data_IF_542712726522
#
_entry.id   IF_542712726522
#
_cell.length_a   1.000
_cell.length_b   1.000
_cell.length_c   1.000
_cell.angle_alpha   90.00
_cell.angle_beta   90.00
_cell.angle_gamma   90.00
#
_symmetry.space_group_name_H-M   'P 1'
#
loop_
_entity.id
_entity.type
_entity.pdbx_description
1 polymer ?
#
# COMPACT_ATOMS: atom_id res chain seq x y z
N UNK A 1 -21.31 -64.92 -12.79
CA UNK A 1 -21.21 -65.98 -13.76
C UNK A 1 -20.25 -65.39 -15.09
N UNK A 2 -18.73 -66.36 -15.19
CA UNK A 2 -17.96 -65.30 -16.18
C UNK A 2 -17.15 -64.35 -15.71
N UNK A 3 -16.20 -64.07 -14.79
CA UNK A 3 -14.96 -64.79 -15.24
C UNK A 3 -14.32 -65.05 -16.67
N UNK A 4 -13.08 -63.83 -17.18
CA UNK A 4 -12.82 -64.11 -18.05
C UNK A 4 -10.39 -63.99 -17.14
N UNK A 5 -10.07 -64.70 -17.81
CA UNK A 5 -9.06 -64.85 -17.40
C UNK A 5 -7.33 -64.14 -18.25
N UNK A 6 -6.42 -63.70 -17.37
CA UNK A 6 -5.41 -63.56 -17.89
C UNK A 6 -4.75 -63.41 -19.51
N UNK A 7 -3.57 -62.69 -20.09
CA UNK A 7 -2.77 -63.56 -19.58
C UNK A 7 -1.33 -62.50 -19.24
N UNK A 8 0.06 -63.36 -18.34
CA UNK A 8 0.59 -62.34 -17.50
C UNK A 8 2.15 -62.81 -18.60
N UNK A 9 2.58 -61.63 -18.77
CA UNK A 9 3.65 -61.15 -19.65
C UNK A 9 4.79 -60.97 -18.86
N UNK A 10 5.93 -61.68 -19.64
CA UNK A 10 7.24 -62.67 -18.92
C UNK A 10 8.09 -61.59 -18.81
N UNK A 11 9.42 -61.52 -18.30
CA UNK A 11 10.61 -60.68 -18.29
C UNK A 11 11.39 -60.97 -19.28
N UNK A 12 11.83 -60.10 -20.00
CA UNK A 12 13.52 -60.12 -20.23
C UNK A 12 14.51 -59.93 -19.51
N UNK A 13 15.15 -60.90 -19.11
CA UNK A 13 16.83 -60.76 -18.47
C UNK A 13 17.42 -60.36 -19.63
N UNK A 14 18.37 -58.92 -19.05
CA UNK A 14 18.59 -58.19 -19.89
C UNK A 14 20.15 -58.53 -19.25
N UNK A 15 21.28 -58.73 -19.93
CA UNK A 15 22.87 -59.33 -19.63
C UNK A 15 23.88 -58.10 -19.22
N UNK A 16 24.53 -58.85 -18.14
CA UNK A 16 25.68 -57.87 -17.31
C UNK A 16 27.06 -58.20 -17.85
N UNK A 17 27.49 -57.06 -18.90
CA UNK A 17 28.96 -57.28 -18.90
C UNK A 17 28.94 -55.86 -18.84
N UNK A 18 29.97 -56.08 -17.52
CA UNK A 18 31.31 -56.01 -18.00
C UNK A 18 32.13 -55.43 -18.28
N UNK A 19 32.99 -55.21 -18.08
CA UNK A 19 34.43 -54.06 -19.06
C UNK A 19 34.32 -53.67 -19.83
N UNK A 20 34.17 -52.32 -19.92
CA UNK A 20 36.28 -51.56 -20.42
C UNK A 20 36.22 -50.22 -19.74
N UNK A 21 37.50 -50.01 -19.48
CA UNK A 21 38.13 -48.64 -19.02
C UNK A 21 38.05 -47.65 -20.39
N UNK A 22 37.80 -46.66 -20.30
CA UNK A 22 38.10 -45.34 -20.77
C UNK A 22 38.84 -44.01 -20.00
N UNK A 23 39.65 -44.09 -19.95
CA UNK A 23 40.55 -42.87 -19.36
C UNK A 23 41.02 -42.09 -20.45
N UNK A 24 40.37 -41.06 -20.88
CA UNK A 24 41.19 -40.19 -21.69
C UNK A 24 40.31 -38.70 -21.65
N UNK A 25 40.89 -37.93 -21.07
CA UNK A 25 40.66 -36.66 -21.23
C UNK A 25 40.84 -36.14 -22.41
N UNK A 26 39.41 -35.31 -22.68
CA UNK A 26 39.28 -33.91 -23.55
C UNK A 26 38.83 -33.20 -22.64
N UNK A 27 39.50 -32.33 -22.10
CA UNK A 27 39.56 -31.08 -21.21
C UNK A 27 39.26 -30.38 -22.43
N UNK A 28 38.20 -30.08 -22.69
CA UNK A 28 37.09 -29.40 -23.57
C UNK A 28 37.19 -27.94 -23.22
N UNK A 29 37.49 -26.70 -23.50
CA UNK A 29 37.87 -25.48 -22.93
C UNK A 29 36.28 -25.09 -22.37
N UNK A 30 36.73 -25.54 -21.45
CA UNK A 30 35.51 -24.89 -20.00
C UNK A 30 34.89 -23.73 -20.49
N UNK A 31 33.77 -23.99 -21.19
CA UNK A 31 33.27 -22.85 -21.61
C UNK A 31 32.25 -21.61 -20.38
N UNK A 32 33.46 -20.90 -20.74
CA UNK A 32 32.97 -19.01 -19.51
C UNK A 32 31.49 -19.41 -19.77
N UNK A 33 30.46 -20.09 -18.67
CA UNK A 33 29.05 -20.00 -18.94
C UNK A 33 29.09 -18.32 -18.42
N UNK A 34 29.03 -17.67 -19.05
CA UNK A 34 28.71 -16.19 -19.21
C UNK A 34 27.65 -16.41 -17.95
N UNK A 35 28.83 -15.92 -16.49
CA UNK A 35 27.82 -15.24 -15.48
C UNK A 35 26.88 -14.02 -15.89
N UNK A 36 25.26 -14.78 -16.18
CA UNK A 36 24.04 -13.94 -16.32
C UNK A 36 24.18 -13.66 -14.49
N UNK A 37 24.43 -12.38 -14.60
CA UNK A 37 23.97 -11.97 -13.30
C UNK A 37 22.99 -12.93 -12.29
N UNK A 38 22.77 -13.07 -11.05
CA UNK A 38 22.13 -13.71 -10.41
C UNK A 38 20.60 -12.80 -10.98
N UNK A 39 20.58 -11.80 -10.97
CA UNK A 39 19.45 -11.16 -10.88
C UNK A 39 18.59 -11.55 -12.35
N UNK A 40 19.06 -11.61 -13.72
CA UNK A 40 18.13 -12.22 -14.91
C UNK A 40 18.37 -13.77 -14.62
N UNK A 41 18.67 -14.38 -13.48
CA UNK A 41 17.94 -15.89 -13.39
C UNK A 41 16.27 -15.95 -13.85
N UNK A 42 16.26 -16.63 -14.69
CA UNK A 42 14.88 -17.15 -14.32
C UNK A 42 14.27 -18.40 -13.22
N UNK A 43 13.71 -18.08 -12.62
CA UNK A 43 13.12 -19.20 -11.81
C UNK A 43 11.96 -19.70 -12.14
N UNK A 44 12.62 -21.15 -12.11
CA UNK A 44 11.33 -22.41 -12.97
C UNK A 44 10.49 -22.26 -11.76
N UNK A 45 9.56 -22.18 -12.07
CA UNK A 45 7.69 -22.64 -11.55
C UNK A 45 8.00 -23.59 -10.77
N UNK A 46 6.64 -23.88 -9.94
CA UNK A 46 6.40 -24.79 -9.84
C UNK A 46 5.81 -25.94 -10.98
N UNK A 47 5.95 -27.40 -10.98
CA UNK A 47 5.51 -28.03 -12.02
C UNK A 47 3.96 -28.92 -11.76
N UNK A 48 3.28 -28.36 -12.42
CA UNK A 48 1.71 -29.11 -12.66
C UNK A 48 2.16 -30.84 -12.15
N UNK A 49 0.95 -31.58 -11.81
CA UNK A 49 1.21 -32.98 -12.14
C UNK A 49 1.95 -33.64 -13.64
N UNK A 50 1.19 -32.54 -14.52
CA UNK A 50 1.43 -32.86 -16.09
C UNK A 50 2.47 -32.35 -16.74
N UNK A 51 3.35 -31.96 -15.92
CA UNK A 51 4.91 -31.27 -15.69
C UNK A 51 5.11 -29.92 -16.47
N UNK A 52 3.41 -29.60 -16.56
CA UNK A 52 3.47 -27.95 -17.19
C UNK A 52 3.76 -26.95 -15.86
N UNK A 53 4.53 -25.63 -16.18
CA UNK A 53 4.75 -24.82 -15.33
C UNK A 53 3.78 -24.16 -14.47
N UNK A 54 3.67 -24.20 -13.65
CA UNK A 54 2.38 -23.77 -12.15
C UNK A 54 2.52 -22.00 -12.24
N UNK A 55 2.04 -21.24 -12.31
CA UNK A 55 2.44 -19.49 -12.19
C UNK A 55 1.00 -19.30 -11.44
N UNK A 56 0.47 -20.39 -10.46
CA UNK A 56 -0.70 -19.80 -9.85
C UNK A 56 -0.08 -19.62 -8.18
N UNK A 57 1.16 -20.28 -7.62
CA UNK A 57 1.50 -19.90 -6.60
C UNK A 57 2.35 -18.50 -6.08
N UNK A 58 2.88 -18.16 -6.97
CA UNK A 58 3.69 -17.26 -7.07
C UNK A 58 2.88 -15.86 -7.74
N UNK A 59 1.82 -15.87 -8.48
CA UNK A 59 0.58 -14.96 -8.90
C UNK A 59 -0.06 -14.91 -7.45
N UNK A 60 -0.38 -15.91 -6.87
CA UNK A 60 -1.38 -15.83 -5.20
C UNK A 60 -0.17 -14.87 -4.38
N UNK A 61 1.11 -15.06 -4.04
CA UNK A 61 1.97 -14.91 -3.33
C UNK A 61 2.30 -13.03 -3.43
N UNK A 62 1.85 -13.02 -4.63
CA UNK A 62 2.30 -11.43 -4.99
C UNK A 62 1.10 -10.46 -5.00
N UNK A 63 -0.21 -11.20 -5.08
CA UNK A 63 -1.79 -10.89 -4.90
C UNK A 63 -2.05 -10.48 -3.34
N UNK A 64 -1.64 -11.44 -2.32
CA UNK A 64 -1.35 -11.37 -0.93
C UNK A 64 -0.93 -10.47 -0.28
N UNK A 65 0.16 -10.26 -0.39
CA UNK A 65 1.35 -9.10 -0.71
C UNK A 65 0.63 -7.93 -0.39
N UNK A 66 0.20 -7.82 -2.30
CA UNK A 66 -0.56 -6.21 -2.04
C UNK A 66 -2.50 -6.31 -1.87
N UNK A 67 -2.83 -7.28 -1.47
CA UNK A 67 -4.06 -7.63 -0.77
C UNK A 67 -3.59 -6.58 0.90
N UNK A 68 -2.49 -7.09 1.33
CA UNK A 68 -2.03 -6.85 2.72
C UNK A 68 -1.39 -5.46 2.77
N UNK A 69 -0.72 -4.60 1.53
CA UNK A 69 -0.42 -3.59 1.44
C UNK A 69 -1.74 -2.44 1.68
N UNK A 70 -3.06 -3.06 0.62
CA UNK A 70 -3.62 -2.36 0.40
C UNK A 70 -4.93 -2.38 1.86
N UNK A 71 -4.80 -3.35 2.27
CA UNK A 71 -5.77 -3.17 3.92
C UNK A 71 -5.08 -2.44 5.06
N UNK A 72 -3.89 -2.81 4.98
CA UNK A 72 -2.75 -1.52 5.96
C UNK A 72 -3.47 -0.08 5.42
N UNK A 73 -3.21 0.02 4.17
CA UNK A 73 -2.94 1.66 3.36
C UNK A 73 -4.74 2.26 3.81
N UNK A 74 -5.55 0.94 3.16
CA UNK A 74 -7.28 1.59 3.61
C UNK A 74 -7.25 1.67 5.22
N UNK A 75 -6.74 0.67 5.95
CA UNK A 75 -6.49 0.96 7.48
C UNK A 75 -6.01 2.35 7.95
N UNK A 76 -5.32 3.30 7.66
CA UNK A 76 -4.35 4.64 7.80
C UNK A 76 -5.64 5.58 7.03
N UNK A 77 -6.19 5.30 6.04
CA UNK A 77 -6.65 6.24 5.02
C UNK A 77 -8.26 6.24 6.12
N UNK A 78 -8.59 5.40 6.39
CA UNK A 78 -10.06 4.82 7.51
C UNK A 78 -10.19 5.55 8.50
N UNK A 79 -8.55 5.07 9.21
CA UNK A 79 -8.47 6.20 10.71
C UNK A 79 -8.52 7.40 10.79
N UNK A 80 -7.95 8.28 9.27
CA UNK A 80 -7.87 9.42 9.59
C UNK A 80 -9.23 10.17 8.87
N UNK A 81 -9.81 8.81 8.22
CA UNK A 81 -11.22 9.87 7.58
C UNK A 81 -12.58 9.74 8.91
N UNK A 82 -13.12 10.63 8.78
CA UNK A 82 -14.39 10.73 9.20
C UNK A 82 -15.34 9.61 9.43
N UNK A 83 -15.32 9.17 8.16
CA UNK A 83 -15.98 7.85 8.24
C UNK A 83 -16.24 6.53 9.27
N UNK A 84 -14.82 6.86 9.24
CA UNK A 84 -14.10 5.68 11.13
C UNK A 84 -15.52 6.16 12.24
N UNK A 85 -15.22 7.61 12.46
CA UNK A 85 -15.72 7.46 13.29
C UNK A 85 -17.36 7.57 13.65
N UNK A 86 -17.87 7.81 12.42
CA UNK A 86 -19.53 7.79 12.14
C UNK A 86 -19.84 6.71 11.93
N UNK A 87 -19.06 5.79 10.87
CA UNK A 87 -19.43 4.38 10.81
C UNK A 87 -18.04 3.30 10.91
N UNK A 88 -17.79 2.74 12.00
CA UNK A 88 -16.46 2.21 11.77
C UNK A 88 -16.90 1.03 11.43
N UNK A 89 -18.19 0.08 10.85
CA UNK A 89 -18.49 -1.23 10.54
C UNK A 89 -18.07 -0.97 8.78
N UNK A 90 -18.77 0.18 8.27
CA UNK A 90 -18.83 0.72 6.79
C UNK A 90 -17.53 0.74 6.45
N UNK A 91 -16.38 1.86 7.11
CA UNK A 91 -15.03 1.96 7.16
C UNK A 91 -14.40 0.16 6.83
N UNK A 92 -14.83 -0.25 8.12
CA UNK A 92 -14.06 -1.68 7.93
C UNK A 92 -14.59 -2.71 6.36
N UNK A 93 -16.10 -2.68 6.16
CA UNK A 93 -16.16 -3.17 4.84
C UNK A 93 -15.78 -2.82 3.91
N UNK A 94 -15.44 -1.58 3.88
CA UNK A 94 -15.20 -0.90 2.56
C UNK A 94 -13.92 -0.98 2.28
N UNK A 95 -12.74 -1.09 3.33
CA UNK A 95 -11.53 -1.50 3.27
C UNK A 95 -11.47 -2.81 3.00
N UNK A 96 -11.73 -3.72 3.90
CA UNK A 96 -12.08 -5.41 3.05
C UNK A 96 -12.41 -5.32 1.72
N UNK A 97 -13.45 -5.05 1.11
CA UNK A 97 -13.95 -5.08 -0.21
C UNK A 97 -13.48 -4.63 -0.91
N UNK A 98 -13.17 -3.04 -0.80
CA UNK A 98 -11.83 -2.33 -1.43
C UNK A 98 -10.49 -3.41 -1.97
N UNK A 99 -9.52 -4.05 -0.85
CA UNK A 99 -8.71 -4.92 -0.75
C UNK A 99 -8.96 -6.10 -1.59
N UNK A 100 -9.96 -7.10 -1.50
CA UNK A 100 -10.35 -7.90 -1.74
C UNK A 100 -10.64 -8.06 -3.33
N UNK A 101 -11.43 -7.22 -3.73
CA UNK A 101 -10.99 -7.08 -5.57
C UNK A 101 -10.30 -6.05 -5.54
N UNK A 102 -9.12 -5.29 -5.49
CA UNK A 102 -8.14 -5.03 -6.35
C UNK A 102 -7.16 -6.71 -6.23
N UNK A 103 -7.52 -7.50 -5.01
CA UNK A 103 -6.23 -8.30 -5.18
C UNK A 103 -6.55 -9.45 -6.12
N UNK A 104 -7.73 -9.69 -6.38
CA UNK A 104 -8.25 -10.65 -6.84
C UNK A 104 -7.89 -9.73 -8.79
N UNK A 105 -8.08 -8.81 -9.03
CA UNK A 105 -7.81 -7.80 -10.18
C UNK A 105 -6.15 -8.25 -10.60
N UNK A 106 -5.77 -7.55 -9.45
CA UNK A 106 -4.13 -7.90 -9.77
C UNK A 106 -3.37 -9.44 -9.72
N UNK A 107 -3.93 -10.70 -9.01
CA UNK A 107 -3.77 -12.20 -9.06
C UNK A 107 -3.93 -12.21 -10.56
N UNK A 108 -5.23 -11.94 -11.60
CA UNK A 108 -5.41 -12.28 -12.96
C UNK A 108 -4.70 -11.60 -13.97
N UNK A 109 -4.22 -10.46 -13.64
CA UNK A 109 -3.24 -9.65 -14.09
C UNK A 109 -1.73 -10.55 -14.23
N UNK A 110 -1.31 -10.39 -12.87
CA UNK A 110 0.04 -11.19 -12.68
C UNK A 110 -0.29 -12.30 -13.03
N UNK A 111 -0.85 -13.25 -12.80
CA UNK A 111 -1.50 -14.79 -13.62
C UNK A 111 -0.88 -14.38 -14.95
N UNK A 112 -1.63 -13.79 -15.69
CA UNK A 112 -1.57 -13.46 -17.05
C UNK A 112 -0.62 -12.97 -18.16
N UNK A 113 0.27 -11.73 -17.26
CA UNK A 113 1.97 -11.44 -17.15
C UNK A 113 2.61 -13.03 -16.86
N UNK A 114 3.01 -13.11 -16.24
CA UNK A 114 3.88 -14.88 -16.19
C UNK A 114 3.62 -15.85 -16.41
N UNK A 115 2.41 -16.38 -17.21
CA UNK A 115 1.87 -17.41 -18.24
C UNK A 115 2.63 -16.91 -19.44
N UNK A 116 2.54 -15.23 -19.89
CA UNK A 116 3.00 -14.85 -21.33
C UNK A 116 4.86 -14.58 -21.25
N UNK A 117 4.88 -14.18 -19.97
CA UNK A 117 7.07 -13.53 -20.45
C UNK A 117 7.29 -14.43 -18.93
N UNK A 118 6.85 -15.62 -18.22
CA UNK A 118 7.56 -16.45 -17.70
C UNK A 118 7.86 -15.98 -15.96
N UNK A 119 8.92 -16.07 -15.23
CA UNK A 119 9.07 -15.63 -13.68
C UNK A 119 10.52 -15.56 -13.46
N UNK A 120 10.95 -14.53 -13.40
CA UNK A 120 12.25 -14.17 -13.00
C UNK A 120 12.57 -13.44 -11.81
N UNK A 121 13.61 -13.51 -10.74
CA UNK A 121 14.11 -13.05 -9.80
C UNK A 121 13.73 -11.60 -9.51
N UNK A 122 14.44 -10.48 -10.40
CA UNK A 122 14.21 -9.06 -10.26
C UNK A 122 12.77 -8.83 -10.54
N UNK A 123 12.10 -9.42 -10.85
CA UNK A 123 10.72 -8.65 -11.05
C UNK A 123 9.88 -9.23 -9.72
N UNK A 124 10.07 -10.59 -9.06
CA UNK A 124 9.70 -10.20 -7.42
C UNK A 124 10.26 -9.15 -6.17
N UNK A 125 11.75 -8.99 -6.73
CA UNK A 125 12.93 -8.17 -6.34
C UNK A 125 12.19 -6.61 -6.31
N UNK A 126 11.85 -6.19 -7.73
CA UNK A 126 11.01 -4.93 -8.29
C UNK A 126 9.18 -5.06 -7.09
N UNK A 127 8.77 -6.37 -7.75
CA UNK A 127 7.48 -6.21 -6.76
C UNK A 127 7.58 -5.93 -5.51
N UNK A 128 8.36 -6.69 -4.24
CA UNK A 128 8.64 -6.16 -3.10
C UNK A 128 8.91 -4.81 -2.64
N UNK A 129 10.21 -3.84 -3.33
CA UNK A 129 9.79 -2.87 -3.30
C UNK A 129 9.15 -2.01 -3.71
N UNK A 130 8.02 -2.24 -4.93
CA UNK A 130 7.00 -1.24 -5.08
C UNK A 130 6.14 -1.38 -3.85
N UNK A 131 5.63 -2.40 -3.17
CA UNK A 131 4.91 -3.01 -2.03
C UNK A 131 5.24 -1.91 -0.96
N UNK A 132 6.32 -2.26 -0.48
CA UNK A 132 7.43 -1.87 0.70
C UNK A 132 7.38 -0.15 0.46
N UNK A 133 7.65 0.68 -0.53
CA UNK A 133 7.51 2.10 -1.17
C UNK A 133 5.85 2.75 -0.70
N UNK A 134 4.97 1.64 -1.32
CA UNK A 134 3.55 2.11 -0.93
C UNK A 134 2.95 1.95 0.51
N UNK A 135 3.34 0.74 1.33
CA UNK A 135 3.30 0.81 2.44
C UNK A 135 3.95 1.33 3.68
N UNK A 136 5.25 2.36 3.24
CA UNK A 136 5.86 3.49 4.19
C UNK A 136 5.34 4.73 3.68
N UNK A 137 4.75 4.77 2.23
CA UNK A 137 4.34 6.15 2.22
C UNK A 137 2.81 6.44 2.60
N UNK A 138 2.09 5.48 2.85
CA UNK A 138 0.95 5.38 3.13
C UNK A 138 0.44 6.22 4.59
N UNK A 139 0.99 6.18 5.59
CA UNK A 139 0.58 7.20 6.55
C UNK A 139 0.80 8.79 5.51
N UNK A 140 1.85 9.43 5.11
CA UNK A 140 1.32 10.35 4.66
C UNK A 140 0.52 10.77 3.61
N UNK A 141 0.39 9.75 2.97
CA UNK A 141 -0.95 10.01 1.95
C UNK A 141 -2.24 10.37 2.52
N UNK A 142 -2.32 9.95 3.53
CA UNK A 142 -3.70 10.05 4.77
C UNK A 142 -3.41 10.87 4.90
N UNK A 143 -2.71 11.66 5.89
CA UNK A 143 -2.25 12.91 6.14
C UNK A 143 -2.51 14.24 5.01
N UNK A 144 -2.16 13.68 3.99
CA UNK A 144 -2.30 14.97 2.77
C UNK A 144 -4.00 14.44 2.18
N UNK A 145 -4.62 13.29 2.39
CA UNK A 145 -6.03 13.53 1.77
C UNK A 145 -7.08 13.79 3.18
N UNK A 146 -6.62 13.85 4.02
CA UNK A 146 -7.82 14.02 5.59
C UNK A 146 -6.34 14.73 6.59
N UNK A 147 -6.17 16.21 5.97
CA UNK A 147 -5.12 16.49 7.56
C UNK A 147 -6.55 16.99 8.12
N UNK A 148 -5.30 17.43 9.55
CA UNK A 148 -5.57 17.04 11.03
C UNK A 148 -6.22 19.01 11.06
N UNK A 149 -6.76 19.32 11.68
CA UNK A 149 -7.55 20.64 11.65
C UNK A 149 -6.56 21.76 11.49
N UNK A 150 -5.50 21.57 12.49
CA UNK A 150 -3.88 22.51 12.35
C UNK A 150 -3.62 22.85 11.42
N UNK A 151 -3.48 21.56 10.11
CA UNK A 151 -2.45 21.23 9.36
C UNK A 151 -3.16 22.14 8.35
N UNK A 152 -4.58 22.18 8.54
CA UNK A 152 -5.66 22.92 7.51
C UNK A 152 -5.39 24.25 8.12
N UNK A 153 -5.91 24.68 8.85
CA UNK A 153 -5.16 25.92 9.67
C UNK A 153 -4.24 26.41 8.65
N UNK A 154 -2.71 25.58 8.81
CA UNK A 154 -1.69 26.20 8.05
C UNK A 154 -1.92 26.97 6.32
N UNK A 155 -2.72 25.55 6.47
CA UNK A 155 -2.21 25.51 4.58
C UNK A 155 -3.89 26.62 4.03
N UNK A 156 -4.68 27.25 4.88
CA UNK A 156 -5.58 27.88 4.45
C UNK A 156 -5.63 29.27 4.96
N UNK A 157 -5.15 29.24 6.24
CA UNK A 157 -4.80 30.94 7.27
C UNK A 157 -3.68 31.14 7.60
N UNK A 158 -2.83 30.48 8.41
CA UNK A 158 -1.92 30.51 9.31
C UNK A 158 -0.19 30.03 8.38
N UNK A 159 -0.19 29.73 7.27
CA UNK A 159 0.95 29.24 7.04
C UNK A 159 2.39 30.22 6.21
N UNK A 160 2.92 29.53 5.93
CA UNK A 160 3.64 31.27 5.33
C UNK A 160 3.19 31.56 3.90
N UNK A 161 3.15 32.75 3.65
CA UNK A 161 2.57 33.21 2.65
C UNK A 161 1.05 33.32 2.71
N UNK A 162 -0.05 33.28 4.24
CA UNK A 162 -1.26 33.18 3.90
C UNK A 162 -1.40 34.44 4.93
N UNK A 163 -2.67 34.94 5.09
CA UNK A 163 -3.02 36.10 5.83
C UNK A 163 -2.85 35.82 7.26
N UNK A 164 -3.18 35.22 7.99
CA UNK A 164 -2.91 35.38 9.68
C UNK A 164 -1.62 34.74 9.76
N UNK A 165 -0.61 34.50 8.68
CA UNK A 165 0.78 34.30 8.89
C UNK A 165 1.72 35.07 9.77
N UNK A 166 1.93 36.38 9.59
CA UNK A 166 2.35 37.50 10.62
C UNK A 166 1.40 37.87 11.29
N UNK A 167 0.25 37.94 11.97
CA UNK A 167 -0.51 38.14 12.49
C UNK A 167 -0.07 37.55 14.22
N UNK A 168 -0.92 37.91 15.36
CA UNK A 168 -0.86 37.10 16.80
C UNK A 168 -1.30 35.93 17.20
N UNK A 169 -2.54 35.87 15.27
CA UNK A 169 -3.20 34.60 15.73
C UNK A 169 -2.20 33.46 14.79
N UNK A 170 -1.36 33.45 14.10
CA UNK A 170 -0.38 32.10 13.70
C UNK A 170 -0.04 31.34 15.32
N UNK A 171 0.03 30.13 14.98
CA UNK A 171 -0.26 28.76 16.12
C UNK A 171 1.29 29.16 16.49
N UNK A 172 2.44 29.84 16.27
CA UNK A 172 3.53 29.80 16.96
C UNK A 172 2.89 31.14 18.44
N UNK A 173 2.25 31.85 18.02
CA UNK A 173 1.96 32.93 18.55
C UNK A 173 0.45 33.23 19.57
N UNK A 174 -0.15 31.74 19.11
CA UNK A 174 -1.65 31.56 20.12
C UNK A 174 -1.63 30.20 20.38
N UNK A 175 -2.43 29.78 21.84
CA UNK A 175 -2.62 28.95 22.29
C UNK A 175 -3.95 28.26 21.72
N UNK A 176 -4.09 27.30 20.93
CA UNK A 176 -5.30 26.58 20.36
C UNK A 176 -5.79 25.44 21.19
N UNK A 177 -6.80 25.43 21.36
CA UNK A 177 -8.05 25.13 21.73
C UNK A 177 -9.13 24.18 20.88
N UNK A 178 -9.39 23.19 21.14
CA UNK A 178 -10.83 22.77 20.59
C UNK A 178 -11.97 22.43 21.26
N UNK A 179 -13.23 23.26 21.04
CA UNK A 179 -14.07 23.94 22.29
C UNK A 179 -14.91 22.29 22.44
N UNK A 180 -14.75 22.25 23.55
CA UNK A 180 -15.51 20.51 23.84
C UNK A 180 -17.02 20.46 23.77
N UNK A 181 -17.51 22.45 24.12
CA UNK A 181 -18.80 22.47 23.56
C UNK A 181 -19.76 22.23 22.08
N UNK A 182 -18.70 22.49 21.11
CA UNK A 182 -18.90 22.35 19.89
C UNK A 182 -17.99 21.37 19.38
N UNK A 183 -18.44 20.19 18.54
CA UNK A 183 -17.21 19.23 17.82
C UNK A 183 -16.85 20.22 16.43
N UNK A 184 -15.95 20.31 16.65
CA UNK A 184 -15.18 20.76 14.97
C UNK A 184 -15.14 22.18 15.04
N UNK A 185 -15.43 23.11 16.29
CA UNK A 185 -14.62 24.40 16.58
C UNK A 185 -13.30 23.78 17.22
N UNK A 186 -12.60 25.18 16.56
CA UNK A 186 -11.46 25.76 16.33
C UNK A 186 -11.12 26.88 17.72
N UNK A 187 -10.75 27.06 18.63
CA UNK A 187 -10.68 28.45 19.22
C UNK A 187 -9.06 28.64 19.17
N UNK A 188 -8.63 29.95 19.16
CA UNK A 188 -7.13 30.61 18.60
C UNK A 188 -7.40 31.83 19.80
N UNK A 189 -6.41 31.36 20.34
CA UNK A 189 -6.46 32.41 21.59
C UNK A 189 -5.11 33.08 21.28
N UNK A 190 -4.69 34.55 20.82
CA UNK A 190 -3.39 34.81 20.86
C UNK A 190 -2.86 34.92 22.18
N UNK A 191 -1.39 35.10 22.34
CA UNK A 191 -0.82 34.97 23.33
C UNK A 191 -0.65 36.72 24.03
N UNK A 192 -0.73 37.50 22.75
CA UNK A 192 -0.75 38.92 23.08
C UNK A 192 -1.92 39.19 23.98
N UNK A 193 -1.81 39.96 25.09
CA UNK A 193 -3.14 39.98 25.95
C UNK A 193 -3.76 41.52 25.51
N UNK A 194 -5.53 41.31 25.18
CA UNK A 194 -6.15 42.15 25.30
C UNK A 194 -6.91 41.71 23.62
N UNK A 195 -5.86 40.95 23.23
CA UNK A 195 -6.74 40.58 21.71
C UNK A 195 -8.15 40.04 21.54
N UNK A 196 -8.83 39.78 20.92
CA UNK A 196 -10.23 39.24 20.65
C UNK A 196 -9.91 37.13 19.89
N UNK A 197 -10.34 36.33 21.08
CA UNK A 197 -10.22 34.85 20.22
C UNK A 197 -11.15 34.65 19.31
N UNK A 198 -9.88 34.09 18.11
CA UNK A 198 -10.57 33.44 16.83
C UNK A 198 -11.00 32.67 17.10
N UNK A 199 -12.04 32.54 16.48
CA UNK A 199 -13.21 31.22 16.44
C UNK A 199 -13.15 30.86 14.90
N UNK A 200 -13.01 29.36 14.96
CA UNK A 200 -13.19 28.29 13.33
C UNK A 200 -14.39 27.40 13.78
N UNK A 201 -15.05 27.65 12.52
CA UNK A 201 -15.90 26.16 12.30
C UNK A 201 -15.05 25.42 11.52
N UNK A 202 -15.84 23.81 11.46
CA UNK A 202 -15.55 22.63 10.14
C UNK A 202 -13.70 22.10 10.75
N UNK A 203 -12.92 22.61 11.71
CA UNK A 203 -11.80 22.29 12.05
C UNK A 203 -11.97 20.92 13.13
N UNK A 204 -12.55 19.84 12.41
CA UNK A 204 -12.56 18.42 12.66
C UNK A 204 -11.25 17.63 12.11
N UNK A 205 -10.83 17.13 12.47
CA UNK A 205 -9.64 16.13 11.67
C UNK A 205 -10.00 15.53 10.98
N UNK A 206 -9.40 15.45 9.69
CA UNK A 206 -9.60 14.29 8.28
C UNK A 206 -11.09 14.99 8.04
N UNK A 207 -11.37 16.45 8.14
CA UNK A 207 -12.83 17.13 7.83
C UNK A 207 -12.12 17.63 6.24
N UNK A 208 -12.91 17.63 5.22
CA UNK A 208 -12.27 18.03 3.80
C UNK A 208 -13.07 19.41 3.50
N UNK A 209 -13.42 20.17 4.65
CA UNK A 209 -14.26 21.64 4.17
C UNK A 209 -13.66 22.47 5.30
N UNK A 210 -13.39 23.72 4.25
CA UNK A 210 -12.76 24.72 4.45
C UNK A 210 -12.89 25.71 6.05
N UNK A 211 -12.03 25.91 7.03
CA UNK A 211 -12.47 26.63 8.40
C UNK A 211 -13.24 27.80 7.71
N UNK A 212 -14.00 27.96 8.62
CA UNK A 212 -15.28 28.86 8.48
C UNK A 212 -14.94 29.68 9.84
N UNK A 213 -15.63 31.18 9.87
CA UNK A 213 -15.94 32.00 11.24
C UNK A 213 -16.57 31.54 11.75
N UNK A 214 -16.81 30.99 12.98
CA UNK A 214 -17.71 30.59 14.32
C UNK A 214 -18.92 31.57 14.25
N UNK A 215 -18.45 32.45 14.25
CA UNK A 215 -19.17 33.87 14.83
C UNK A 215 -18.76 35.43 14.11
N UNK A 216 -20.04 36.13 14.15
CA UNK A 216 -19.33 37.76 13.91
C UNK A 216 -18.60 38.47 14.31
N UNK A 217 -17.60 38.11 15.52
CA UNK A 217 -16.48 38.46 15.87
C UNK A 217 -15.31 37.63 14.88
N UNK A 218 -15.23 36.78 14.87
CA UNK A 218 -14.33 35.96 13.88
C UNK A 218 -14.13 36.02 12.75
N UNK A 219 -15.52 36.49 12.32
CA UNK A 219 -15.52 37.31 11.02
C UNK A 219 -14.81 38.81 10.99
N UNK A 220 -15.13 39.20 11.90
CA UNK A 220 -14.59 40.50 11.99
C UNK A 220 -12.90 41.25 12.03
N UNK A 221 -12.25 40.07 12.78
CA UNK A 221 -11.31 39.26 13.12
C UNK A 221 -9.97 38.75 11.78
N UNK A 222 -10.95 38.30 10.75
CA UNK A 222 -10.31 37.65 9.45
C UNK A 222 -10.77 39.18 8.90
N UNK A 223 -11.53 39.92 8.92
CA UNK A 223 -11.74 40.81 7.65
C UNK A 223 -10.51 41.77 7.91
N UNK A 224 -10.49 42.15 9.41
CA UNK A 224 -9.25 43.23 10.10
C UNK A 224 -8.11 42.87 9.30
N UNK A 225 -7.59 41.44 9.21
CA UNK A 225 -6.72 41.42 8.34
C UNK A 225 -6.56 40.83 6.66
N UNK A 226 -7.10 41.20 6.38
CA UNK A 226 -7.76 40.64 4.98
C UNK A 226 -7.46 39.41 4.74
N UNK A 227 -8.40 38.21 5.24
CA UNK A 227 -9.13 37.27 5.38
C UNK A 227 -10.46 37.41 5.16
#
# INVERSE_FOLDING_TARGET
MSEAARPAATHPTIDRTSTLNHPADAAGPRRERSQIPAFLRRLDPPRTWDGRPDYRPPAAFLAAGAAFVLVFTGFYLALYSKLWHRHQHLALAAVFAGAALLSIALYAIVHRLLARFGLYLWQSILASIVLLAVMSSAPDWARSLFPRAYDRYERELGGPGHCLHTTPYNLSRAQTTFADDHPGRMVIDPIAEGLPVLRLNHAVDGGLKHLTPADAAARKILNQYGC
#
